data_IF_706292554060
#
_entry.id   IF_706292554060
#
_cell.length_a   1.000
_cell.length_b   1.000
_cell.length_c   1.000
_cell.angle_alpha   90.00
_cell.angle_beta   90.00
_cell.angle_gamma   90.00
#
_symmetry.space_group_name_H-M   'P 1'
#
loop_
_entity.id
_entity.type
_entity.pdbx_description
1 polymer ?
#
# COMPACT_ATOMS: atom_id res chain seq x y z
N UNK A 1 -6.40 2.50 0.97
CA UNK A 1 -6.55 0.87 0.09
C UNK A 1 -6.96 -0.16 0.21
N UNK A 2 -7.91 -0.14 1.14
CA UNK A 2 -8.94 -1.42 0.34
C UNK A 2 -9.60 -2.49 -0.53
N UNK A 3 -9.55 -1.55 -1.49
CA UNK A 3 -10.21 -2.51 -2.45
C UNK A 3 -8.74 -2.54 -3.25
N UNK A 4 -7.44 -2.28 -3.08
CA UNK A 4 -6.34 -3.04 -4.31
C UNK A 4 -5.68 -3.89 -3.12
N UNK A 5 -6.18 -3.84 -1.69
CA UNK A 5 -5.95 -4.85 -1.17
C UNK A 5 -7.01 -6.42 -1.12
N UNK A 6 -8.07 -6.35 -1.96
CA UNK A 6 -8.77 -7.35 -2.11
C UNK A 6 -8.37 -8.10 -4.04
N UNK A 7 -6.99 -7.23 -4.09
CA UNK A 7 -6.32 -8.00 -5.56
C UNK A 7 -5.63 -8.98 -5.38
N UNK A 8 -5.36 -10.43 -4.83
CA UNK A 8 -4.80 -11.39 -4.45
C UNK A 8 -3.42 -11.48 -5.90
N UNK A 9 -3.53 -11.24 -7.25
CA UNK A 9 -2.64 -11.13 -8.17
C UNK A 9 -2.16 -9.81 -8.43
N UNK A 10 -1.80 -8.71 -7.49
CA UNK A 10 -1.30 -7.24 -7.72
C UNK A 10 -0.06 -7.41 -7.35
N UNK A 11 0.69 -7.82 -8.26
CA UNK A 11 2.24 -7.82 -7.56
C UNK A 11 2.75 -6.31 -8.28
N UNK A 12 2.47 -5.34 -8.68
CA UNK A 12 2.93 -4.10 -9.44
C UNK A 12 1.72 -3.13 -8.83
N UNK A 13 1.99 -2.20 -8.01
CA UNK A 13 1.27 -1.02 -8.03
C UNK A 13 2.18 0.48 -7.95
N UNK A 14 1.51 0.92 -9.13
CA UNK A 14 1.80 2.47 -9.34
C UNK A 14 0.94 3.36 -9.04
N UNK A 15 1.22 4.55 -8.00
CA UNK A 15 0.37 5.48 -7.53
C UNK A 15 1.43 6.83 -8.27
N UNK A 16 0.77 7.33 -8.81
CA UNK A 16 1.52 8.76 -9.58
C UNK A 16 0.54 10.21 -9.24
N UNK A 17 1.22 10.95 -10.11
CA UNK A 17 0.45 12.48 -9.44
C UNK A 17 -1.08 12.76 -9.58
N UNK A 18 -1.76 12.44 -8.26
CA UNK A 18 -3.21 13.24 -8.60
C UNK A 18 -4.04 12.00 -7.94
N UNK A 19 -3.31 10.59 -8.00
CA UNK A 19 -3.77 9.72 -7.62
C UNK A 19 -4.24 8.69 -6.49
N UNK A 20 -3.97 9.71 -5.58
CA UNK A 20 -4.10 9.42 -4.18
C UNK A 20 -4.48 11.19 -3.04
N UNK A 21 -5.71 11.07 -2.94
CA UNK A 21 -5.74 12.35 -2.33
C UNK A 21 -5.92 12.35 -0.84
N UNK A 22 -5.35 11.11 -0.61
CA UNK A 22 -5.42 10.78 1.20
C UNK A 22 -4.28 11.46 1.58
N UNK A 23 -4.22 11.87 2.87
CA UNK A 23 -3.23 12.08 3.92
C UNK A 23 -2.22 10.89 4.52
N UNK A 24 -2.81 9.82 4.49
CA UNK A 24 -2.11 9.26 5.27
C UNK A 24 -2.39 8.06 4.60
N UNK A 25 -1.50 6.70 3.90
CA UNK A 25 -1.91 5.73 3.34
C UNK A 25 -1.54 4.09 4.61
N UNK A 26 -2.07 3.49 4.63
CA UNK A 26 -1.74 2.19 5.04
C UNK A 26 -1.90 0.95 4.05
N UNK A 27 -0.52 0.31 3.93
CA UNK A 27 -0.98 -0.60 3.44
C UNK A 27 -0.18 -1.98 4.27
N UNK A 28 -1.63 -2.92 4.24
CA UNK A 28 -1.35 -3.89 5.07
C UNK A 28 -0.83 -5.07 4.56
N UNK A 29 0.63 -5.74 4.65
CA UNK A 29 1.01 -6.77 4.21
C UNK A 29 -0.03 -7.94 3.50
N UNK A 30 -0.59 -8.48 4.65
CA UNK A 30 -1.76 -9.42 4.53
C UNK A 30 -2.54 -9.21 3.54
N UNK A 31 -3.03 -7.91 3.09
CA UNK A 31 -4.10 -7.19 2.14
C UNK A 31 -3.36 -7.48 0.66
N UNK A 32 -2.05 -7.79 0.59
CA UNK A 32 -1.25 -7.52 -0.88
C UNK A 32 -0.07 -8.41 -0.82
N UNK A 33 -0.95 -10.06 -0.57
CA UNK A 33 -0.14 -11.08 -0.92
C UNK A 33 1.01 -11.46 -1.99
N UNK A 34 1.15 -11.16 -3.18
CA UNK A 34 1.56 -10.39 -4.12
C UNK A 34 2.38 -9.73 -4.10
N UNK A 35 2.19 -8.60 -3.89
CA UNK A 35 2.89 -7.11 -4.41
C UNK A 35 4.46 -7.33 -4.08
N UNK A 36 4.95 -7.09 -5.12
CA UNK A 36 6.49 -7.07 -5.15
C UNK A 36 6.91 -5.77 -5.67
N UNK A 37 6.22 -5.13 -5.82
CA UNK A 37 6.41 -3.52 -6.09
C UNK A 37 5.79 -2.40 -5.61
N UNK A 38 5.81 -2.01 -4.99
CA UNK A 38 5.23 -0.43 -4.89
C UNK A 38 5.62 0.73 -5.21
N UNK A 39 5.35 1.37 -6.11
CA UNK A 39 5.49 3.01 -6.76
C UNK A 39 5.11 4.59 -6.26
N UNK A 40 5.74 5.09 -5.65
CA UNK A 40 4.93 5.93 -4.82
C UNK A 40 5.54 7.34 -5.89
N UNK A 41 5.06 8.39 -6.80
CA UNK A 41 5.39 9.16 -7.21
C UNK A 41 4.61 10.50 -6.96
N UNK A 42 4.99 11.56 -6.96
CA UNK A 42 4.93 12.90 -6.87
C UNK A 42 3.18 12.70 -5.85
N UNK A 43 3.23 12.34 -4.75
CA UNK A 43 1.99 12.22 -4.00
C UNK A 43 2.11 13.87 -3.14
N UNK A 44 1.56 14.53 -3.65
CA UNK A 44 1.25 16.00 -2.81
C UNK A 44 0.68 16.06 -1.35
N UNK A 45 -0.05 15.16 -1.56
CA UNK A 45 -1.26 15.22 -0.41
C UNK A 45 -0.55 13.68 0.69
N UNK A 46 0.23 13.45 0.55
CA UNK A 46 0.61 11.72 1.07
C UNK A 46 1.75 12.28 2.29
N UNK A 47 1.27 13.11 3.30
CA UNK A 47 1.71 13.47 4.79
C UNK A 47 2.43 11.68 5.40
N UNK A 48 1.78 10.91 5.55
CA UNK A 48 2.28 9.82 6.20
C UNK A 48 2.05 8.41 4.73
N UNK A 49 2.99 7.31 4.66
CA UNK A 49 2.57 6.21 4.68
C UNK A 49 3.34 5.31 5.60
N UNK A 50 2.26 4.00 6.11
CA UNK A 50 2.67 3.12 7.23
C UNK A 50 2.69 1.69 6.15
N UNK A 51 3.30 0.63 6.44
CA UNK A 51 3.15 -0.65 6.15
C UNK A 51 2.79 -1.24 7.53
N UNK A 52 1.78 -1.94 7.81
CA UNK A 52 1.17 -3.15 8.63
C UNK A 52 1.78 -4.35 8.12
N UNK A 53 3.10 -5.12 8.97
CA UNK A 53 3.48 -5.98 8.42
C UNK A 53 3.09 -6.89 9.19
N UNK A 54 1.77 -7.80 9.40
CA UNK A 54 1.10 -8.52 10.29
C UNK A 54 2.82 -9.54 10.79
N UNK A 55 2.78 -8.89 11.95
CA UNK A 55 4.14 -9.58 12.62
C UNK A 55 3.53 -10.55 13.40
N UNK A 56 3.71 -11.81 12.82
CA UNK A 56 4.01 -13.15 13.47
C UNK A 56 4.26 -12.75 15.05
N UNK A 57 4.02 -12.56 16.10
CA UNK A 57 4.16 -12.76 17.25
C UNK A 57 4.23 -14.01 17.65
N UNK A 58 5.26 -15.11 17.36
CA UNK A 58 6.11 -15.77 17.96
C UNK A 58 6.60 -15.49 19.55
N UNK A 59 5.55 -15.68 20.05
CA UNK A 59 6.42 -15.99 21.68
C UNK A 59 6.91 -17.44 22.35
#
# INVERSE_FOLDING_TARGET
>A
MEILEKLPMLQYLGLWSDSYVGREMVCRATGFPQLRLLSLNDLPNLEEWRVESGGRSNA
#
